data_IF_383132507969
#
_entry.id   IF_383132507969
#
_cell.length_a   1.000
_cell.length_b   1.000
_cell.length_c   1.000
_cell.angle_alpha   90.00
_cell.angle_beta   90.00
_cell.angle_gamma   90.00
#
_symmetry.space_group_name_H-M   'P 1'
#
loop_
_entity.id
_entity.type
_entity.pdbx_description
1 polymer ?
#
# COMPACT_ATOMS: atom_id res chain seq x y z
N UNK A 1 -30.88 -0.18 -30.99
CA UNK A 1 -30.23 -0.90 -30.20
C UNK A 1 -30.49 -0.99 -29.11
N UNK A 2 -31.72 -2.03 -28.24
CA UNK A 2 -31.74 -2.28 -27.03
C UNK A 2 -30.98 -1.98 -25.66
N UNK A 3 -31.25 -1.21 -24.64
CA UNK A 3 -30.14 -1.04 -23.83
C UNK A 3 -30.38 -2.18 -22.77
N UNK A 4 -28.65 -2.05 -22.62
CA UNK A 4 -28.84 -3.67 -21.63
C UNK A 4 -30.06 -3.80 -20.54
N UNK A 5 -30.05 -5.37 -20.08
CA UNK A 5 -31.14 -5.40 -18.89
C UNK A 5 -30.27 -4.92 -17.69
N UNK A 6 -31.14 -4.46 -16.73
CA UNK A 6 -30.83 -4.02 -15.18
C UNK A 6 -29.62 -5.39 -14.80
N UNK A 7 -29.44 -6.93 -14.72
CA UNK A 7 -28.83 -7.57 -14.64
C UNK A 7 -27.57 -7.41 -14.89
N UNK A 8 -27.17 -7.43 -16.90
CA UNK A 8 -26.41 -7.24 -17.18
C UNK A 8 -25.46 -5.43 -17.01
N UNK A 9 -26.22 -4.56 -16.47
CA UNK A 9 -25.35 -3.50 -16.13
C UNK A 9 -24.88 -3.84 -14.52
N UNK A 10 -25.72 -4.32 -13.47
CA UNK A 10 -25.48 -4.85 -12.29
C UNK A 10 -24.04 -5.63 -12.33
N UNK A 11 -24.28 -7.02 -13.01
CA UNK A 11 -23.00 -8.02 -13.55
C UNK A 11 -21.50 -7.15 -13.92
N UNK A 12 -21.76 -5.75 -14.87
CA UNK A 12 -20.66 -5.20 -14.99
C UNK A 12 -20.29 -4.02 -13.98
N UNK A 13 -20.95 -3.70 -13.28
CA UNK A 13 -20.39 -2.41 -12.31
C UNK A 13 -20.05 -2.90 -10.82
N UNK A 14 -21.33 -4.30 -10.56
CA UNK A 14 -21.13 -4.61 -9.08
C UNK A 14 -19.55 -4.74 -8.87
N UNK A 15 -18.59 -5.64 -9.60
CA UNK A 15 -17.49 -6.54 -8.95
C UNK A 15 -16.36 -4.79 -9.12
N UNK A 16 -16.69 -3.74 -9.64
CA UNK A 16 -15.84 -2.76 -9.30
C UNK A 16 -16.09 -2.05 -8.05
N UNK A 17 -17.67 -2.06 -8.20
CA UNK A 17 -18.13 -1.33 -6.48
C UNK A 17 -17.33 -2.34 -5.51
N UNK A 18 -17.34 -3.39 -5.45
CA UNK A 18 -16.78 -4.45 -4.39
C UNK A 18 -15.08 -4.37 -4.50
N UNK A 19 -14.77 -4.09 -5.29
CA UNK A 19 -13.52 -4.40 -5.14
C UNK A 19 -12.71 -2.69 -4.30
N UNK A 20 -13.68 -1.98 -4.36
CA UNK A 20 -13.30 -0.73 -2.81
C UNK A 20 -13.47 -0.99 -1.70
N UNK A 21 -14.78 -2.29 -1.36
CA UNK A 21 -14.71 -3.10 -0.11
C UNK A 21 -13.25 -3.48 0.85
N UNK A 22 -12.34 -4.37 0.48
CA UNK A 22 -11.27 -4.60 1.35
C UNK A 22 -10.33 -3.46 1.20
N UNK A 23 -10.11 -2.62 0.35
CA UNK A 23 -8.83 -1.48 0.52
C UNK A 23 -9.67 -0.39 1.65
N UNK A 24 -11.24 -0.46 1.75
CA UNK A 24 -11.76 0.34 3.07
C UNK A 24 -11.80 0.16 4.08
N UNK A 25 -11.91 -1.21 4.23
CA UNK A 25 -11.86 -1.54 5.62
C UNK A 25 -10.24 -1.99 6.37
N UNK A 26 -9.60 -2.49 5.78
CA UNK A 26 -8.15 -2.09 5.91
C UNK A 26 -7.66 -0.63 6.02
N UNK A 27 -7.90 0.11 5.08
CA UNK A 27 -7.86 1.60 5.80
C UNK A 27 -8.43 2.27 6.80
N UNK A 28 -9.71 1.74 7.43
CA UNK A 28 -10.02 1.88 8.84
C UNK A 28 -9.77 1.06 9.63
N UNK A 29 -9.32 -0.53 9.53
CA UNK A 29 -8.22 -0.94 10.62
C UNK A 29 -7.50 -0.39 10.70
N UNK A 30 -6.13 0.02 10.21
CA UNK A 30 -5.05 0.79 10.10
C UNK A 30 -5.24 2.33 10.75
N UNK A 31 -6.83 3.00 10.53
CA UNK A 31 -6.62 4.28 11.19
C UNK A 31 -7.47 4.17 12.49
N UNK A 32 -7.94 3.05 12.80
CA UNK A 32 -8.36 2.60 14.29
C UNK A 32 -7.28 2.16 14.88
N UNK A 33 -6.24 1.03 14.55
CA UNK A 33 -5.33 0.06 15.28
C UNK A 33 -4.04 0.76 15.44
N UNK A 34 -3.65 1.38 14.28
CA UNK A 34 -2.33 2.16 14.21
C UNK A 34 -1.68 2.52 15.48
N UNK A 35 -0.99 2.29 16.46
CA UNK A 35 -0.07 2.67 17.18
C UNK A 35 1.03 3.78 17.04
N UNK A 36 1.21 4.50 17.63
CA UNK A 36 2.66 5.10 17.29
C UNK A 36 3.41 4.60 18.31
N UNK A 37 4.41 3.24 17.59
CA UNK A 37 5.36 2.49 18.35
C UNK A 37 6.21 2.31 16.98
N UNK A 38 7.06 1.85 16.98
CA UNK A 38 7.99 1.11 16.21
C UNK A 38 7.97 -0.73 15.96
N UNK A 39 7.96 -1.22 15.18
CA UNK A 39 7.87 -2.69 15.28
C UNK A 39 8.68 -3.09 14.20
N UNK A 40 9.43 -4.20 14.64
CA UNK A 40 10.07 -4.92 13.69
C UNK A 40 11.63 -3.82 13.25
N UNK A 41 11.41 -4.30 11.79
CA UNK A 41 12.06 -3.27 11.14
C UNK A 41 12.38 -1.82 11.11
N UNK A 42 11.37 -1.71 11.63
CA UNK A 42 11.40 0.53 12.10
C UNK A 42 12.05 0.39 13.16
N UNK A 43 12.53 -0.80 14.33
CA UNK A 43 13.39 -0.24 15.43
C UNK A 43 15.10 0.06 15.02
N UNK A 44 14.81 -0.67 13.82
CA UNK A 44 16.40 -0.57 13.06
C UNK A 44 17.14 0.73 12.40
N UNK A 45 15.80 1.11 12.05
CA UNK A 45 15.74 2.75 11.58
C UNK A 45 16.41 3.79 12.29
N UNK A 46 16.05 3.60 13.84
CA UNK A 46 16.42 4.43 15.10
C UNK A 46 17.68 5.30 14.55
N UNK A 47 19.01 4.73 14.84
CA UNK A 47 20.06 5.74 14.35
C UNK A 47 19.72 6.65 13.20
N UNK A 48 19.29 6.00 12.06
CA UNK A 48 19.49 6.74 10.68
C UNK A 48 18.16 7.96 11.31
N UNK A 49 16.75 7.67 11.84
CA UNK A 49 15.94 8.83 12.36
C UNK A 49 16.86 9.71 13.26
N UNK A 50 17.46 9.47 14.03
CA UNK A 50 18.04 10.28 15.14
C UNK A 50 19.33 10.95 13.92
N UNK A 51 19.54 10.41 13.18
CA UNK A 51 20.90 11.36 12.59
C UNK A 51 19.97 12.28 11.89
N UNK A 52 18.94 11.80 10.84
CA UNK A 52 18.21 12.83 10.49
C UNK A 52 17.82 14.03 10.86
N UNK A 53 16.91 14.05 12.46
CA UNK A 53 17.05 14.60 13.52
C UNK A 53 17.59 15.82 13.73
N UNK A 54 19.23 15.23 13.49
CA UNK A 54 20.28 16.53 13.72
C UNK A 54 20.78 16.53 13.09
N UNK A 55 20.41 16.43 11.46
CA UNK A 55 20.96 17.30 10.22
C UNK A 55 22.36 16.37 9.98
N UNK A 56 22.43 15.16 10.25
CA UNK A 56 23.81 14.30 10.24
C UNK A 56 23.76 13.48 9.52
N UNK A 57 22.59 13.15 8.66
CA UNK A 57 22.53 11.48 8.10
C UNK A 57 23.41 12.04 6.74
N UNK A 58 24.16 11.17 6.66
CA UNK A 58 25.41 10.75 5.17
C UNK A 58 24.60 10.43 4.39
N UNK A 59 25.19 9.76 3.24
CA UNK A 59 24.73 9.32 2.05
C UNK A 59 25.46 7.80 1.94
N UNK A 60 26.36 7.65 2.93
CA UNK A 60 27.09 6.16 3.26
C UNK A 60 25.96 4.91 3.76
N UNK A 61 25.66 6.08 4.73
CA UNK A 61 24.27 5.28 5.46
C UNK A 61 22.73 5.13 4.44
N UNK A 62 22.63 5.70 3.71
CA UNK A 62 21.47 5.57 3.22
C UNK A 62 21.68 4.72 2.12
N UNK A 63 22.98 4.53 1.41
CA UNK A 63 23.59 2.93 0.88
C UNK A 63 23.70 2.06 1.98
N UNK A 64 23.93 1.87 2.77
CA UNK A 64 24.31 1.03 3.18
C UNK A 64 23.68 -0.45 3.01
N UNK A 65 24.64 -1.85 3.57
CA UNK A 65 24.27 -3.03 3.50
C UNK A 65 23.12 -3.35 4.46
N UNK A 66 21.80 -3.51 4.48
CA UNK A 66 20.74 -4.31 5.10
C UNK A 66 20.03 -5.50 4.89
N UNK A 67 20.90 -6.66 5.68
CA UNK A 67 20.58 -8.11 5.13
C UNK A 67 21.31 -8.34 3.44
N UNK A 68 20.46 -9.01 3.20
CA UNK A 68 21.21 -9.39 1.52
C UNK A 68 21.09 -7.90 0.33
N UNK A 69 20.61 -6.78 0.99
CA UNK A 69 19.99 -6.11 0.00
C UNK A 69 20.57 -4.91 0.56
N UNK A 70 20.35 -3.44 -0.74
CA UNK A 70 20.49 -2.02 -0.01
C UNK A 70 19.16 -1.73 -0.39
N UNK A 71 18.21 -1.12 0.95
CA UNK A 71 16.68 -0.52 0.54
C UNK A 71 16.75 1.16 0.45
N UNK A 72 17.37 1.34 -0.67
CA UNK A 72 17.91 2.88 -0.28
C UNK A 72 16.22 3.63 -0.33
N UNK A 73 15.26 3.44 -1.65
CA UNK A 73 14.05 4.16 -1.86
C UNK A 73 13.31 3.66 -0.96
N UNK A 74 12.87 2.83 -0.18
CA UNK A 74 12.19 2.23 1.26
C UNK A 74 12.65 3.53 2.59
N UNK A 75 14.10 3.36 2.52
CA UNK A 75 14.96 3.89 3.69
C UNK A 75 14.49 5.93 3.66
N UNK A 76 14.69 6.01 2.10
CA UNK A 76 14.53 7.30 1.74
C UNK A 76 12.98 7.95 2.35
N UNK A 77 12.53 7.05 2.08
CA UNK A 77 10.55 7.16 2.23
C UNK A 77 10.01 7.38 3.79
N UNK A 78 10.88 6.36 4.52
CA UNK A 78 10.87 6.00 5.82
C UNK A 78 11.14 7.29 6.44
N UNK A 79 12.27 7.61 6.71
CA UNK A 79 13.21 8.81 6.71
C UNK A 79 12.46 10.09 6.74
N UNK A 80 12.17 10.10 5.32
CA UNK A 80 11.35 11.30 4.95
C UNK A 80 9.92 11.71 5.86
N UNK A 81 9.08 10.29 6.21
CA UNK A 81 8.25 10.48 7.25
C UNK A 81 8.51 10.67 8.23
N UNK A 82 9.06 9.92 9.00
CA UNK A 82 9.42 10.25 9.96
C UNK A 82 10.39 11.76 10.34
N UNK A 83 10.97 12.22 9.79
CA UNK A 83 11.38 13.66 9.16
C UNK A 83 9.83 14.91 9.66
N UNK A 84 9.25 14.52 8.96
CA UNK A 84 7.58 15.50 8.62
C UNK A 84 6.34 14.99 9.50
N UNK A 85 6.73 13.83 9.82
CA UNK A 85 5.89 13.57 11.65
C UNK A 85 6.21 13.48 12.53
N UNK A 86 7.32 14.03 12.87
CA UNK A 86 8.09 13.75 14.13
C UNK A 86 8.33 12.42 14.79
N UNK A 87 8.50 11.40 13.64
CA UNK A 87 8.27 9.99 13.97
C UNK A 87 7.17 8.94 14.54
N UNK A 88 6.26 9.79 13.85
CA UNK A 88 4.75 8.80 14.29
C UNK A 88 4.28 7.75 13.11
N UNK A 89 4.85 6.66 13.60
CA UNK A 89 4.89 5.38 12.86
C UNK A 89 3.40 5.24 12.48
N UNK A 90 2.29 5.77 12.80
CA UNK A 90 1.14 6.15 11.97
C UNK A 90 0.67 6.16 10.64
N UNK A 91 1.91 6.75 10.57
CA UNK A 91 2.03 7.79 8.91
C UNK A 91 3.01 6.33 8.28
N UNK A 92 3.73 6.11 8.72
CA UNK A 92 3.94 4.84 8.20
C UNK A 92 3.13 3.46 7.86
N UNK A 93 2.48 3.56 8.21
CA UNK A 93 1.08 2.33 8.51
C UNK A 93 0.61 3.56 7.10
N UNK A 94 0.22 4.19 7.27
CA UNK A 94 -0.97 4.74 6.59
C UNK A 94 -0.25 5.29 4.58
N UNK A 95 0.89 5.15 5.02
CA UNK A 95 1.83 4.95 3.63
C UNK A 95 1.84 4.07 2.93
N UNK A 96 1.98 3.21 3.36
CA UNK A 96 1.65 1.22 3.30
C UNK A 96 0.70 1.15 2.45
N UNK A 97 -0.42 1.95 3.38
CA UNK A 97 -1.94 1.93 2.60
C UNK A 97 -2.20 2.29 1.31
N UNK A 98 -1.51 3.48 1.45
CA UNK A 98 -1.53 4.31 0.07
C UNK A 98 -0.29 3.64 -1.37
N UNK A 99 0.29 2.87 -0.99
CA UNK A 99 1.39 2.30 -1.81
C UNK A 99 0.56 1.47 -2.20
N UNK A 100 0.35 0.64 -1.41
CA UNK A 100 -0.91 -0.35 -2.00
C UNK A 100 -1.93 0.01 -2.73
N UNK A 101 -2.81 0.92 -2.33
CA UNK A 101 -3.67 1.54 -3.46
C UNK A 101 -3.19 1.86 -4.67
N UNK A 102 -2.12 2.63 -4.82
CA UNK A 102 -1.24 2.59 -6.36
C UNK A 102 -1.07 1.31 -6.82
N UNK A 103 -0.37 0.27 -6.45
CA UNK A 103 -0.38 -0.96 -6.84
C UNK A 103 -1.79 -1.77 -6.89
N UNK A 104 -3.00 -1.70 -6.71
CA UNK A 104 -4.05 -2.12 -6.77
C UNK A 104 -4.64 -1.18 -8.51
N UNK A 105 -4.24 -0.35 -8.62
CA UNK A 105 -4.38 0.83 -9.49
C UNK A 105 -3.44 0.38 -10.66
N UNK A 106 -2.17 0.00 -10.17
CA UNK A 106 -1.42 -0.56 -11.64
C UNK A 106 -2.01 -1.90 -12.18
N UNK A 107 -2.63 -3.11 -11.13
CA UNK A 107 -2.88 -3.82 -11.12
C UNK A 107 -4.10 -4.24 -12.02
N UNK A 108 -4.91 -3.23 -11.96
CA UNK A 108 -6.28 -2.93 -12.70
C UNK A 108 -5.83 -2.79 -14.12
N UNK A 109 -5.27 -1.51 -14.25
CA UNK A 109 -4.79 -1.41 -15.33
C UNK A 109 -3.89 -2.53 -16.10
N UNK A 110 -3.21 -3.31 -15.75
CA UNK A 110 -2.32 -4.44 -16.34
C UNK A 110 -3.70 -5.93 -17.10
N UNK A 111 -4.50 -5.60 -15.55
CA UNK A 111 -5.45 -7.23 -16.16
C UNK A 111 -6.21 -5.92 -17.46
N UNK A 112 -6.27 -5.00 -17.31
CA UNK A 112 -7.36 -4.14 -18.46
C UNK A 112 -6.64 -4.63 -19.50
N UNK A 113 -5.63 -4.17 -19.45
CA UNK A 113 -4.32 -3.72 -20.84
C UNK A 113 -4.38 -5.70 -20.90
N UNK A 114 -3.98 -6.49 -20.14
CA UNK A 114 -3.73 -8.05 -20.72
C UNK A 114 -4.28 -9.07 -21.15
N UNK A 115 -6.40 -8.89 -20.53
CA UNK A 115 -7.15 -9.91 -20.02
C UNK A 115 -7.97 -9.86 -21.67
N UNK A 116 -7.57 -10.87 -22.63
CA UNK A 116 -8.51 -10.61 -23.71
C UNK A 116 -10.10 -10.60 -23.35
N UNK A 117 -10.56 -11.04 -22.62
CA UNK A 117 -12.37 -11.10 -22.34
C UNK A 117 -12.06 -9.72 -21.18
N UNK A 118 -12.80 -8.24 -21.49
CA UNK A 118 -12.94 -7.34 -20.85
C UNK A 118 -14.41 -7.69 -19.62
N UNK A 119 -15.42 -8.73 -20.18
CA UNK A 119 -16.27 -9.12 -19.04
C UNK A 119 -15.45 -9.69 -18.04
N UNK A 120 -14.26 -10.23 -18.05
CA UNK A 120 -13.74 -11.22 -16.91
C UNK A 120 -12.70 -9.97 -16.21
N UNK A 121 -12.35 -8.60 -16.96
CA UNK A 121 -11.87 -7.39 -15.95
C UNK A 121 -12.09 -6.96 -14.56
N UNK A 122 -13.30 -6.79 -14.36
CA UNK A 122 -14.16 -6.39 -13.10
C UNK A 122 -14.10 -7.58 -12.16
N UNK A 123 -13.96 -8.78 -12.65
CA UNK A 123 -14.19 -9.48 -11.03
C UNK A 123 -12.58 -9.91 -10.92
N UNK A 124 -11.44 -9.92 -11.78
CA UNK A 124 -10.26 -10.26 -11.63
C UNK A 124 -9.37 -8.83 -11.14
N UNK A 125 -10.03 -8.13 -11.23
CA UNK A 125 -9.96 -6.70 -10.27
C UNK A 125 -9.89 -6.52 -8.35
N UNK A 126 -11.37 -7.01 -8.90
CA UNK A 126 -12.20 -7.86 -7.40
C UNK A 126 -11.12 -8.60 -6.91
N UNK A 127 -10.97 -9.72 -7.43
CA UNK A 127 -9.76 -10.58 -6.74
C UNK A 127 -8.62 -9.90 -6.58
N UNK A 128 -8.04 -9.44 -6.89
CA UNK A 128 -6.33 -8.58 -7.02
C UNK A 128 -6.63 -7.76 -5.51
N UNK A 129 -8.08 -6.90 -5.34
CA UNK A 129 -8.28 -6.13 -4.46
C UNK A 129 -8.03 -6.95 -3.01
N UNK A 130 -8.98 -8.48 -2.83
CA UNK A 130 -9.08 -8.44 -1.96
C UNK A 130 -7.77 -9.59 -1.91
N UNK A 131 -7.15 -10.01 -2.61
CA UNK A 131 -5.36 -10.45 -2.13
C UNK A 131 -4.38 -9.37 -1.79
N UNK A 132 -4.75 -8.01 -1.89
CA UNK A 132 -3.86 -6.94 -1.77
C UNK A 132 -4.38 -6.74 -0.49
N UNK A 133 -5.50 -6.47 -0.31
CA UNK A 133 -5.96 -6.08 0.76
C UNK A 133 -6.68 -7.14 2.03
N UNK A 134 -5.94 -8.00 2.13
CA UNK A 134 -6.77 -9.01 3.03
C UNK A 134 -5.67 -9.14 4.38
N UNK A 135 -6.67 -9.54 5.39
CA UNK A 135 -6.28 -9.60 6.68
C UNK A 135 -4.52 -10.35 6.47
N UNK A 136 -4.68 -11.51 5.18
CA UNK A 136 -3.53 -12.09 5.31
C UNK A 136 -2.30 -11.46 5.25
N UNK A 137 -2.16 -10.19 4.78
CA UNK A 137 -0.81 -9.29 4.35
C UNK A 137 -1.09 -8.37 5.87
N UNK A 138 -0.74 -8.79 6.76
CA UNK A 138 -0.78 -7.99 8.20
C UNK A 138 0.40 -7.42 8.72
N UNK A 139 1.44 -8.36 7.93
CA UNK A 139 2.84 -7.19 7.95
C UNK A 139 3.13 -6.27 7.32
N UNK A 140 2.23 -6.06 6.34
CA UNK A 140 2.00 -4.67 5.57
C UNK A 140 1.21 -3.60 6.46
N UNK A 141 0.29 -3.87 7.32
CA UNK A 141 -0.61 -3.02 8.02
C UNK A 141 -0.52 -2.23 9.34
#
# INVERSE_FOLDING_TARGET
>A
MAPPSALARVARIGPWLASVVCPGLIAIAVARHAVNVPYWDEWHLTPEVEHVAQGRLSLAELWAQHNEHRPVLPKLVMLALARLSRWDTRWESAASVAVALALLVILAALIAATVPSKRLVPWLVLVASALTFSKGQFENW
#
